data_IF_141125578875
#
_entry.id   IF_141125578875
#
_cell.length_a   1.000
_cell.length_b   1.000
_cell.length_c   1.000
_cell.angle_alpha   90.00
_cell.angle_beta   90.00
_cell.angle_gamma   90.00
#
_symmetry.space_group_name_H-M   'P 1'
#
loop_
_entity.id
_entity.type
_entity.pdbx_description
1 polymer ?
#
# COMPACT_ATOMS: atom_id res chain seq x y z
N UNK A 1 -8.14 -22.71 -14.10
CA UNK A 1 -7.65 -21.52 -12.29
C UNK A 1 -7.73 -20.41 -12.86
N UNK A 2 -8.12 -19.16 -11.95
CA UNK A 2 -7.70 -17.57 -12.61
C UNK A 2 -6.85 -17.93 -10.54
N UNK A 3 -5.65 -17.58 -11.42
CA UNK A 3 -4.67 -16.91 -10.00
C UNK A 3 -4.38 -15.12 -10.42
N UNK A 4 -4.78 -15.10 -8.92
CA UNK A 4 -4.72 -13.24 -8.35
C UNK A 4 -3.50 -12.87 -7.74
N UNK A 5 -2.80 -12.35 -8.25
CA UNK A 5 -1.54 -11.83 -7.23
C UNK A 5 -1.93 -11.26 -6.22
N UNK A 6 -2.18 -11.23 -4.74
CA UNK A 6 -2.73 -10.42 -3.77
C UNK A 6 -2.46 -9.27 -3.34
N UNK A 7 -1.39 -9.13 -3.74
CA UNK A 7 -0.12 -7.92 -3.14
C UNK A 7 0.71 -7.52 -3.98
N UNK A 8 0.74 -6.65 -5.22
CA UNK A 8 2.07 -6.44 -6.03
C UNK A 8 2.22 -4.44 -5.77
N UNK A 9 2.92 -3.94 -5.96
CA UNK A 9 3.80 -2.84 -6.18
C UNK A 9 3.89 -2.48 -7.71
N UNK A 10 3.35 -1.36 -8.37
CA UNK A 10 4.34 -0.87 -9.58
C UNK A 10 4.46 1.09 -9.31
N UNK A 11 6.09 1.31 -9.81
CA UNK A 11 5.96 2.75 -9.94
C UNK A 11 7.37 2.93 -11.48
N UNK A 12 6.80 4.15 -11.92
CA UNK A 12 7.80 4.46 -13.03
C UNK A 12 9.27 5.04 -12.77
N UNK A 13 9.53 5.16 -11.28
CA UNK A 13 10.68 5.93 -10.39
C UNK A 13 10.48 5.93 -8.94
N UNK A 14 11.19 5.06 -8.45
CA UNK A 14 11.38 5.24 -6.74
C UNK A 14 12.66 5.89 -6.53
N UNK A 15 11.87 7.27 -6.37
CA UNK A 15 13.01 8.46 -6.24
C UNK A 15 12.10 8.97 -4.37
N UNK A 16 12.32 8.33 -3.54
CA UNK A 16 11.80 8.92 -2.64
C UNK A 16 12.59 8.85 -1.41
N UNK A 17 12.46 9.32 0.24
CA UNK A 17 13.13 9.51 1.29
C UNK A 17 12.26 9.14 2.45
N UNK A 18 12.42 8.30 3.08
CA UNK A 18 11.73 7.67 4.66
C UNK A 18 13.14 7.71 5.49
N UNK A 19 12.43 8.39 6.69
CA UNK A 19 12.90 8.52 7.79
C UNK A 19 14.35 9.44 7.30
N UNK A 20 14.36 10.55 6.54
CA UNK A 20 15.62 11.49 6.05
C UNK A 20 16.58 10.67 5.06
N UNK A 21 16.23 9.17 4.66
CA UNK A 21 17.50 8.73 4.31
C UNK A 21 16.76 8.48 2.67
N UNK A 22 17.31 9.01 1.60
CA UNK A 22 17.12 8.88 0.11
C UNK A 22 16.79 7.62 0.05
N UNK A 23 15.82 6.86 -1.08
CA UNK A 23 15.59 5.66 -1.91
C UNK A 23 15.86 5.65 -3.15
N UNK A 24 16.86 6.18 -3.63
CA UNK A 24 16.64 5.72 -4.98
C UNK A 24 17.38 4.64 -6.69
N UNK A 25 17.01 4.26 -7.17
CA UNK A 25 17.66 3.01 -7.95
C UNK A 25 18.58 3.08 -8.76
N UNK A 26 19.06 1.98 -8.25
CA UNK A 26 20.30 1.23 -8.92
C UNK A 26 20.92 0.58 -9.80
N UNK A 27 21.45 0.53 -10.90
CA UNK A 27 21.46 -0.76 -12.29
C UNK A 27 21.02 -2.09 -11.46
N UNK A 28 20.75 -3.08 -12.34
CA UNK A 28 20.71 -4.28 -11.91
C UNK A 28 19.74 -5.14 -10.65
N UNK A 29 18.85 -4.29 -10.46
CA UNK A 29 17.42 -4.35 -9.64
C UNK A 29 17.92 -3.89 -8.18
N UNK A 30 19.62 -3.47 -7.87
CA UNK A 30 19.95 -2.55 -6.62
C UNK A 30 19.17 -1.05 -6.31
N UNK A 31 18.89 -1.23 -4.99
CA UNK A 31 18.39 0.38 -4.73
C UNK A 31 19.91 0.83 -3.57
N UNK A 32 20.06 2.15 -3.41
CA UNK A 32 19.91 2.82 -2.47
C UNK A 32 18.76 2.85 -1.51
N UNK A 33 18.84 2.02 -0.50
CA UNK A 33 18.07 2.01 0.46
C UNK A 33 18.68 2.11 2.19
N UNK A 34 17.87 3.56 2.89
CA UNK A 34 18.17 3.31 4.47
C UNK A 34 19.55 3.97 4.43
N UNK A 35 20.35 4.28 3.44
CA UNK A 35 22.00 4.71 3.25
C UNK A 35 22.73 3.59 2.97
N UNK A 36 22.14 2.14 2.48
CA UNK A 36 22.85 1.29 2.03
C UNK A 36 22.97 1.18 0.92
N UNK A 37 23.13 -0.02 -0.28
CA UNK A 37 23.18 -0.72 -1.19
C UNK A 37 22.75 -2.20 -0.93
N UNK A 38 21.11 -1.86 -1.19
CA UNK A 38 20.94 -3.22 -1.29
C UNK A 38 20.33 -3.82 -2.49
N UNK A 39 20.17 -5.07 -2.75
CA UNK A 39 19.69 -6.02 -4.32
C UNK A 39 18.01 -6.06 -3.69
N UNK A 40 17.12 -4.92 -3.94
CA UNK A 40 16.10 -4.48 -3.91
C UNK A 40 14.76 -5.41 -4.85
N UNK A 41 15.31 -5.64 -6.01
CA UNK A 41 14.64 -6.04 -7.52
C UNK A 41 15.27 -7.54 -8.16
N UNK A 42 14.92 -7.62 -8.68
CA UNK A 42 15.24 -9.29 -9.53
C UNK A 42 16.16 -8.35 -10.15
N UNK A 43 17.96 -8.70 -10.37
CA UNK A 43 18.85 -8.24 -11.49
C UNK A 43 18.81 -7.76 -12.46
N UNK A 44 17.43 -8.49 -13.35
CA UNK A 44 16.89 -8.32 -14.34
C UNK A 44 15.87 -6.89 -14.96
N UNK A 45 15.81 -6.55 -13.32
CA UNK A 45 14.70 -5.68 -13.58
C UNK A 45 16.08 -3.78 -13.72
N UNK A 46 16.53 -3.74 -14.97
CA UNK A 46 17.95 -3.01 -15.02
C UNK A 46 17.64 -1.19 -14.35
N UNK A 47 16.76 -0.95 -14.84
CA UNK A 47 16.45 0.66 -14.94
C UNK A 47 16.20 1.50 -13.35
N UNK A 48 15.30 0.11 -12.38
CA UNK A 48 14.63 0.48 -11.27
C UNK A 48 13.23 0.40 -11.23
N UNK A 49 12.68 0.12 -12.15
CA UNK A 49 11.41 0.73 -12.76
C UNK A 49 10.19 -0.79 -12.48
N UNK A 50 9.38 -0.50 -12.22
CA UNK A 50 8.12 -2.23 -12.23
C UNK A 50 6.63 -1.40 -12.87
N UNK A 51 6.95 -1.16 -14.05
CA UNK A 51 6.09 -0.76 -14.40
C UNK A 51 5.16 -1.92 -15.12
N UNK A 52 3.49 -1.40 -15.37
CA UNK A 52 2.23 -1.80 -16.03
C UNK A 52 2.85 -2.93 -16.92
N UNK A 53 3.34 -2.86 -17.83
CA UNK A 53 4.05 -3.73 -19.01
C UNK A 53 5.13 -5.11 -18.36
N UNK A 54 6.28 -4.33 -18.00
CA UNK A 54 6.65 -5.31 -17.01
C UNK A 54 6.09 -6.24 -16.47
N UNK A 55 5.66 -6.01 -15.84
CA UNK A 55 5.00 -6.58 -14.34
C UNK A 55 3.53 -7.49 -15.10
N UNK A 56 2.69 -7.10 -16.35
CA UNK A 56 2.03 -8.05 -17.16
C UNK A 56 3.04 -9.11 -17.86
N UNK A 57 4.16 -8.64 -18.29
CA UNK A 57 5.06 -9.79 -18.97
C UNK A 57 5.22 -10.90 -17.93
N UNK A 58 5.39 -10.60 -16.54
CA UNK A 58 5.82 -11.03 -15.80
C UNK A 58 4.89 -12.46 -15.67
N UNK A 59 3.47 -11.36 -15.20
CA UNK A 59 1.84 -11.93 -14.99
C UNK A 59 1.87 -13.36 -15.93
N UNK A 60 1.73 -12.92 -17.55
CA UNK A 60 1.45 -13.63 -18.28
C UNK A 60 2.40 -14.83 -18.32
N UNK A 61 3.96 -14.80 -18.34
CA UNK A 61 4.46 -16.01 -18.14
C UNK A 61 4.49 -16.60 -17.18
N UNK A 62 3.76 -16.58 -16.14
CA UNK A 62 3.62 -17.36 -14.13
C UNK A 62 2.16 -17.53 -14.80
N UNK A 63 1.46 -16.97 -15.70
CA UNK A 63 0.01 -16.87 -15.82
C UNK A 63 -0.90 -17.01 -14.72
N UNK A 64 -0.21 -15.60 -13.91
CA UNK A 64 -1.56 -14.91 -13.41
C UNK A 64 -2.16 -14.05 -13.64
N UNK A 65 -3.56 -14.28 -14.16
CA UNK A 65 -4.46 -13.65 -14.32
C UNK A 65 -4.95 -12.10 -14.33
N UNK A 66 -5.05 -11.58 -12.72
CA UNK A 66 -5.05 -10.08 -12.27
C UNK A 66 -4.08 -10.36 -11.12
N UNK A 67 -3.41 -8.81 -10.68
CA UNK A 67 -3.07 -8.76 -9.57
C UNK A 67 -3.81 -7.48 -8.73
N UNK A 68 -3.82 -7.46 -7.24
CA UNK A 68 -3.57 -6.15 -7.09
C UNK A 68 -2.76 -5.30 -6.28
N UNK A 69 -2.58 -3.98 -6.85
CA UNK A 69 -1.88 -3.36 -6.95
C UNK A 69 -1.98 -2.23 -5.64
N UNK A 70 -0.95 -2.52 -4.71
CA UNK A 70 -1.23 -1.35 -3.41
C UNK A 70 0.03 -0.45 -3.36
N UNK A 71 0.41 0.45 -2.98
CA UNK A 71 1.33 1.48 -2.46
C UNK A 71 2.11 0.94 -1.02
N UNK A 72 3.22 1.71 -1.45
CA UNK A 72 4.04 2.01 -0.05
C UNK A 72 4.88 3.44 -0.37
N UNK A 73 5.17 3.79 0.67
CA UNK A 73 6.16 5.49 0.62
C UNK A 73 7.02 5.13 0.40
N UNK A 74 7.51 4.03 0.28
CA UNK A 74 9.15 3.60 -0.02
C UNK A 74 9.13 3.63 -2.11
N UNK A 75 7.73 3.41 -2.61
CA UNK A 75 8.32 3.70 -3.86
C UNK A 75 7.56 5.08 -4.63
N UNK A 76 7.31 5.83 -3.35
CA UNK A 76 6.51 7.25 -3.00
C UNK A 76 4.68 6.91 -3.80
N UNK A 77 4.20 8.01 -3.74
CA UNK A 77 2.95 8.18 -4.20
C UNK A 77 2.83 8.04 -5.33
N UNK A 78 2.56 6.60 -6.07
CA UNK A 78 1.86 6.65 -7.72
C UNK A 78 0.59 6.73 -7.88
N UNK A 79 -0.18 7.62 -7.24
CA UNK A 79 -1.74 7.23 -7.58
C UNK A 79 -2.04 7.86 -8.76
N UNK A 80 -1.48 8.78 -9.57
CA UNK A 80 -1.58 9.65 -11.05
C UNK A 80 -1.47 8.64 -11.71
N UNK A 81 -0.28 7.48 -11.85
CA UNK A 81 0.23 6.76 -12.79
C UNK A 81 -0.55 5.72 -12.50
N UNK A 82 -1.31 5.08 -11.34
CA UNK A 82 -1.97 4.37 -11.00
C UNK A 82 -3.57 4.28 -11.27
N UNK A 83 -3.78 5.57 -11.42
CA UNK A 83 -5.11 5.75 -12.18
C UNK A 83 -4.94 5.60 -13.75
N UNK A 84 -4.12 5.64 -14.20
CA UNK A 84 -3.93 5.25 -15.81
C UNK A 84 -3.70 4.13 -15.99
N UNK A 85 -3.17 3.17 -15.31
CA UNK A 85 -3.16 1.75 -15.00
C UNK A 85 -4.28 1.12 -15.27
N UNK A 86 -5.18 1.35 -14.20
CA UNK A 86 -6.47 0.80 -13.70
C UNK A 86 -7.27 1.15 -15.26
N UNK A 87 -7.43 2.15 -15.92
CA UNK A 87 -7.96 2.78 -17.17
C UNK A 87 -7.23 1.95 -18.48
N UNK A 88 -6.02 1.79 -18.04
CA UNK A 88 -5.44 0.70 -19.82
C UNK A 88 -5.49 -0.72 -19.39
N UNK A 89 -6.02 -1.41 -18.29
CA UNK A 89 -5.53 -2.51 -18.35
C UNK A 89 -6.79 -3.31 -16.67
N UNK A 90 -8.47 -2.81 -17.25
CA UNK A 90 -8.96 -2.55 -16.17
C UNK A 90 -9.24 -3.84 -15.57
N UNK A 91 -9.25 -5.00 -16.48
CA UNK A 91 -9.42 -6.61 -16.24
C UNK A 91 -7.95 -7.28 -15.37
N UNK A 92 -7.07 -6.23 -15.51
CA UNK A 92 -5.27 -7.07 -15.10
C UNK A 92 -5.40 -6.47 -13.89
N UNK A 93 -5.94 -5.20 -13.13
CA UNK A 93 -5.31 -4.51 -11.67
C UNK A 93 -6.43 -4.09 -11.17
N UNK A 94 -6.74 -4.50 -10.39
CA UNK A 94 -7.20 -3.42 -8.71
C UNK A 94 -6.28 -2.99 -8.37
N UNK A 95 -6.51 -2.00 -8.32
CA UNK A 95 -5.62 -0.45 -7.67
C UNK A 95 -6.24 0.14 -6.23
N UNK A 96 -5.39 0.12 -5.79
CA UNK A 96 -5.58 0.84 -4.22
C UNK A 96 -5.06 2.37 -4.38
N UNK A 97 -5.73 3.29 -3.82
CA UNK A 97 -5.01 4.72 -3.73
C UNK A 97 -4.39 4.90 -2.44
N UNK A 98 -3.65 5.91 -2.56
CA UNK A 98 -3.02 6.16 -0.43
C UNK A 98 -2.45 7.47 -0.56
N UNK A 99 -3.14 8.24 0.57
CA UNK A 99 -2.84 9.32 0.68
C UNK A 99 -1.40 9.68 1.60
N UNK A 100 -0.75 10.90 1.42
CA UNK A 100 0.49 10.89 2.50
C UNK A 100 -0.17 11.38 3.91
N UNK A 101 -0.66 10.34 4.93
CA UNK A 101 -0.91 10.60 6.16
C UNK A 101 0.05 11.39 7.13
N UNK A 102 1.17 11.90 6.38
CA UNK A 102 1.97 12.94 7.41
C UNK A 102 1.51 14.20 7.19
N UNK A 103 1.03 14.40 6.13
CA UNK A 103 -0.25 15.70 5.98
C UNK A 103 -1.28 15.96 6.64
N UNK A 104 -1.43 17.17 6.85
CA UNK A 104 -2.94 17.73 7.72
C UNK A 104 -4.26 17.71 7.00
N UNK A 105 -3.89 17.50 5.51
CA UNK A 105 -5.04 17.46 4.61
C UNK A 105 -5.12 16.44 4.11
N UNK A 106 -4.52 15.06 4.73
CA UNK A 106 -4.67 13.43 4.04
C UNK A 106 -6.26 12.78 3.90
N UNK A 107 -6.67 13.28 4.94
CA UNK A 107 -8.21 12.63 4.27
C UNK A 107 -9.05 13.75 2.98
N UNK A 108 -8.54 14.87 2.64
CA UNK A 108 -9.48 14.99 1.65
C UNK A 108 -8.42 14.40 0.34
N UNK A 109 -7.13 14.25 0.76
CA UNK A 109 -6.86 13.53 -0.44
C UNK A 109 -6.87 12.12 -1.00
N UNK A 110 -7.20 10.95 0.60
CA UNK A 110 -7.80 9.78 0.29
C UNK A 110 -9.25 9.84 -0.43
N UNK A 111 -10.13 11.23 0.05
CA UNK A 111 -11.51 11.68 -0.54
C UNK A 111 -11.23 11.68 -1.84
N UNK A 112 -10.27 12.06 -2.25
CA UNK A 112 -10.30 13.07 -3.70
C UNK A 112 -10.25 11.31 -4.61
N UNK A 113 -9.03 10.63 -3.68
CA UNK A 113 -8.76 9.23 -4.68
C UNK A 113 -9.98 8.46 -4.96
N UNK A 114 -10.74 8.60 -3.84
CA UNK A 114 -12.46 7.18 -3.63
C UNK A 114 -12.77 8.34 -5.06
N UNK A 115 -13.21 9.59 -5.21
CA UNK A 115 -13.97 10.13 -6.42
C UNK A 115 -12.98 9.68 -7.58
N UNK A 116 -11.80 9.57 -7.42
CA UNK A 116 -11.53 8.92 -8.47
C UNK A 116 -10.93 7.41 -9.02
N UNK A 117 -12.25 7.06 -8.16
CA UNK A 117 -12.17 5.32 -8.66
C UNK A 117 -11.50 4.34 -8.15
N UNK A 118 -10.83 4.74 -7.29
CA UNK A 118 -9.38 3.68 -6.61
C UNK A 118 -10.67 2.51 -6.21
N UNK A 119 -9.86 1.51 -6.27
CA UNK A 119 -11.00 -0.06 -5.57
C UNK A 119 -10.74 0.00 -4.23
N UNK A 120 -10.15 0.81 -3.59
CA UNK A 120 -9.74 1.27 -2.38
C UNK A 120 -8.92 1.91 -1.82
N UNK A 121 -8.31 2.14 -0.45
CA UNK A 121 -7.41 2.82 0.06
C UNK A 121 -6.51 2.21 1.13
N UNK A 122 -5.07 2.38 0.55
CA UNK A 122 -4.20 1.69 1.74
C UNK A 122 -3.67 2.54 2.28
N UNK A 123 -3.52 1.77 3.71
CA UNK A 123 -3.23 2.18 4.43
C UNK A 123 -1.90 1.60 5.09
N UNK A 124 -0.91 2.28 4.88
CA UNK A 124 0.40 1.68 5.70
C UNK A 124 0.69 2.12 7.21
N UNK A 125 -0.11 1.39 8.23
CA UNK A 125 -0.12 1.71 8.99
C UNK A 125 1.20 2.07 10.30
N UNK A 126 1.77 1.46 9.55
CA UNK A 126 3.89 1.32 10.28
C UNK A 126 4.37 2.96 10.24
N UNK A 127 3.62 3.03 8.87
CA UNK A 127 3.87 4.69 9.10
C UNK A 127 3.05 5.93 9.24
N UNK A 128 1.96 5.19 10.48
CA UNK A 128 1.26 6.41 11.10
C UNK A 128 1.93 6.85 12.47
N UNK A 129 3.25 6.04 12.88
CA UNK A 129 3.49 6.36 14.11
C UNK A 129 5.00 6.73 13.91
N UNK A 130 5.46 7.97 14.23
CA UNK A 130 6.31 8.65 14.46
C UNK A 130 7.00 8.91 15.18
N UNK A 131 8.38 9.43 16.13
CA UNK A 131 8.82 9.66 16.88
C UNK A 131 8.38 10.79 17.87
N UNK A 132 7.51 11.81 17.22
CA UNK A 132 6.97 12.84 17.90
C UNK A 132 5.09 12.83 17.37
N UNK A 133 4.79 12.01 16.38
CA UNK A 133 3.11 11.67 16.15
C UNK A 133 2.85 10.75 16.01
N UNK A 134 2.06 10.60 16.13
CA UNK A 134 1.29 9.37 15.95
C UNK A 134 -0.46 9.88 14.85
N UNK A 135 -0.98 8.84 13.71
CA UNK A 135 -2.27 8.71 13.78
C UNK A 135 -2.85 7.54 14.22
N UNK A 136 -3.66 7.44 14.83
CA UNK A 136 -4.49 6.15 15.36
C UNK A 136 -5.87 5.86 14.27
N UNK A 137 -5.63 4.27 14.11
CA UNK A 137 -6.88 3.95 13.07
C UNK A 137 -7.97 3.89 13.41
N UNK A 138 -8.42 4.46 14.88
CA UNK A 138 -9.97 4.92 15.69
C UNK A 138 -9.97 6.15 15.79
N UNK A 139 -9.11 6.97 15.33
CA UNK A 139 -9.23 8.37 15.38
C UNK A 139 -10.52 9.23 14.60
N UNK A 140 -10.82 9.57 14.99
CA UNK A 140 -12.33 10.89 14.59
C UNK A 140 -12.16 10.43 13.10
N UNK A 141 -10.87 11.35 12.10
CA UNK A 141 -10.60 11.69 11.05
C UNK A 141 -10.99 10.00 10.26
N UNK A 142 -9.90 9.07 10.75
CA UNK A 142 -9.57 7.72 10.18
C UNK A 142 -11.31 7.16 9.89
N UNK A 143 -12.03 7.17 11.34
CA UNK A 143 -13.31 6.77 11.09
C UNK A 143 -14.04 7.01 10.02
N UNK A 144 -13.95 8.18 9.86
CA UNK A 144 -14.98 9.35 8.99
C UNK A 144 -14.33 8.60 7.53
N UNK A 145 -13.29 8.23 7.14
CA UNK A 145 -12.25 7.56 6.19
C UNK A 145 -13.72 5.69 5.56
N UNK A 146 -12.98 5.44 6.94
CA UNK A 146 -13.77 3.87 7.37
C UNK A 146 -15.33 3.68 6.89
N UNK A 147 -16.12 5.00 7.50
CA UNK A 147 -17.60 5.10 7.06
C UNK A 147 -17.21 5.34 5.55
N UNK A 148 -16.66 5.87 4.89
CA UNK A 148 -17.16 6.83 3.41
C UNK A 148 -16.51 5.23 2.24
N UNK A 149 -15.24 4.18 3.23
CA UNK A 149 -15.44 3.56 2.68
C UNK A 149 -16.33 2.33 2.66
N UNK A 150 -16.90 1.93 3.81
CA UNK A 150 -18.05 1.18 3.53
C UNK A 150 -19.08 1.43 3.33
N UNK A 151 -19.70 2.98 2.78
CA UNK A 151 -20.74 2.98 2.64
C UNK A 151 -20.60 2.79 1.13
N UNK A 152 -19.20 3.84 0.63
CA UNK A 152 -19.09 3.09 -0.86
C UNK A 152 -18.90 1.45 -1.41
N UNK A 153 -18.64 0.70 -0.74
CA UNK A 153 -18.67 -0.73 -0.17
C UNK A 153 -17.24 -1.07 -1.00
N UNK A 154 -16.27 0.20 -0.73
CA UNK A 154 -14.61 0.01 -1.46
C UNK A 154 -14.40 -0.85 -0.46
N UNK A 155 -12.77 -0.98 -0.07
CA UNK A 155 -12.23 -1.82 0.54
C UNK A 155 -11.16 -1.01 1.49
N UNK A 156 -10.74 -1.64 2.67
CA UNK A 156 -9.39 -1.10 3.14
C UNK A 156 -8.27 -2.15 3.42
N UNK A 157 -7.11 -1.92 2.57
CA UNK A 157 -6.47 -2.14 2.62
C UNK A 157 -5.15 -2.29 3.80
N UNK A 158 -4.86 -2.75 5.10
CA UNK A 158 -3.65 -1.93 6.23
C UNK A 158 -2.89 -2.58 6.21
N UNK A 159 -2.17 -2.10 6.37
CA UNK A 159 -0.49 -3.05 7.32
C UNK A 159 -0.44 -2.43 8.55
N UNK A 160 0.03 -3.33 9.60
CA UNK A 160 -0.03 -3.24 10.72
C UNK A 160 1.88 -2.44 11.02
N UNK A 161 1.96 -1.86 12.32
CA UNK A 161 3.24 -1.87 12.31
C UNK A 161 4.00 -2.59 13.20
N UNK A 162 3.00 -3.04 14.02
CA UNK A 162 3.26 -4.57 14.97
C UNK A 162 1.71 -4.88 15.37
N UNK A 163 1.77 -6.02 15.44
CA UNK A 163 0.64 -6.75 16.07
C UNK A 163 0.02 -6.02 17.53
N UNK A 164 0.93 -5.95 18.72
CA UNK A 164 0.53 -5.80 19.63
C UNK A 164 -0.32 -4.55 19.54
N UNK A 165 0.27 -3.37 19.25
CA UNK A 165 0.12 -1.81 19.62
C UNK A 165 -1.20 -1.25 18.32
N UNK A 166 -1.16 -1.86 17.21
CA UNK A 166 -2.73 -1.76 16.17
C UNK A 166 -3.77 -2.66 16.10
N UNK A 167 -3.42 -3.77 16.60
CA UNK A 167 -4.63 -4.51 16.58
C UNK A 167 -6.27 -3.76 17.63
N UNK A 168 -5.65 -3.18 18.77
CA UNK A 168 -6.64 -2.79 19.61
C UNK A 168 -7.15 -1.63 18.55
N UNK A 169 -6.85 -0.49 17.77
CA UNK A 169 -7.26 0.32 16.74
C UNK A 169 -7.78 -0.08 15.91
N UNK A 170 -7.73 -1.48 14.85
CA UNK A 170 -8.50 -2.18 14.30
C UNK A 170 -9.91 -2.70 14.67
N UNK A 171 -9.22 -3.73 15.94
CA UNK A 171 -10.57 -4.24 16.47
C UNK A 171 -11.51 -2.98 16.73
N UNK A 172 -11.78 -1.47 17.23
CA UNK A 172 -12.46 -0.77 17.26
C UNK A 172 -13.21 -0.68 16.08
N UNK A 173 -12.32 -0.16 14.54
CA UNK A 173 -12.20 -0.30 13.33
C UNK A 173 -13.53 -1.05 13.00
N UNK A 174 -13.56 -2.42 13.14
CA UNK A 174 -14.17 -3.41 13.24
C UNK A 174 -15.65 -3.83 13.77
N UNK A 175 -15.85 -2.94 15.13
CA UNK A 175 -16.75 -2.86 15.91
C UNK A 175 -17.41 -1.89 14.96
N UNK A 176 -16.98 -0.83 15.11
CA UNK A 176 -18.17 0.31 14.29
C UNK A 176 -18.49 0.23 13.08
N UNK A 177 -17.38 -0.36 12.51
CA UNK A 177 -17.83 -0.47 10.70
C UNK A 177 -17.69 -2.12 10.36
N UNK A 178 -18.81 -2.54 11.03
CA UNK A 178 -18.71 -4.48 10.84
C UNK A 178 -18.72 -4.93 9.25
N UNK A 179 -19.33 -4.20 8.62
CA UNK A 179 -19.22 -5.00 7.22
C UNK A 179 -18.05 -3.84 6.29
N UNK A 180 -17.18 -3.20 7.13
CA UNK A 180 -16.18 -2.92 5.81
C UNK A 180 -15.22 -4.20 5.49
N UNK A 181 -15.19 -4.28 4.16
CA UNK A 181 -14.34 -4.95 3.62
C UNK A 181 -12.98 -5.14 3.64
N UNK A 182 -11.84 -5.43 4.77
CA UNK A 182 -10.77 -5.31 4.87
C UNK A 182 -9.37 -6.48 4.16
N UNK A 183 -8.75 -5.67 4.50
CA UNK A 183 -7.09 -6.79 4.33
C UNK A 183 -6.60 -6.49 5.07
N UNK A 184 -5.49 -7.26 5.65
CA UNK A 184 -4.33 -7.17 6.84
C UNK A 184 -3.45 -7.83 5.72
N UNK A 185 -2.26 -7.27 5.35
CA UNK A 185 -1.22 -7.18 4.90
C UNK A 185 -0.45 -8.02 5.91
N UNK A 186 0.23 -8.46 4.97
CA UNK A 186 1.90 -9.34 5.28
C UNK A 186 1.47 -9.85 6.79
N UNK A 187 0.41 -10.88 6.45
CA UNK A 187 -0.34 -11.38 8.10
C UNK A 187 -0.13 -10.63 9.18
N UNK A 188 -0.39 -9.15 9.21
CA UNK A 188 -0.43 -8.41 10.51
C UNK A 188 1.06 -8.28 10.89
N UNK A 189 2.31 -8.06 10.08
CA UNK A 189 3.71 -7.90 10.86
C UNK A 189 4.21 -9.39 11.72
N UNK A 190 3.47 -10.38 11.87
CA UNK A 190 3.62 -11.41 12.72
C UNK A 190 5.08 -12.16 12.96
N UNK A 191 5.73 -11.39 12.28
CA UNK A 191 7.30 -11.84 12.56
C UNK A 191 8.13 -11.53 13.61
N UNK A 192 7.48 -10.47 14.70
CA UNK A 192 8.20 -10.20 15.77
C UNK A 192 7.71 -11.03 16.89
N UNK A 193 8.78 -10.94 17.93
CA UNK A 193 8.86 -11.68 19.19
C UNK A 193 7.73 -11.62 19.70
N UNK A 194 6.90 -13.17 20.07
CA UNK A 194 5.49 -12.68 20.66
C UNK A 194 4.48 -12.73 20.01
N UNK A 195 4.54 -12.99 18.85
CA UNK A 195 3.28 -12.82 17.63
C UNK A 195 2.31 -14.39 17.53
N UNK A 196 2.84 -15.14 18.63
CA UNK A 196 2.13 -16.73 18.89
C UNK A 196 1.04 -16.13 19.98
N UNK A 197 1.09 -15.14 20.80
CA UNK A 197 0.17 -14.23 21.60
C UNK A 197 -0.48 -13.59 21.12
N UNK A 198 -0.81 -13.30 20.05
CA UNK A 198 -1.77 -12.34 18.73
C UNK A 198 -2.39 -13.22 18.74
#
# INVERSE_FOLDING_TARGET
IKIIDAHAHLWLKQDTEVNGKRISPLPNGRSMFMGEEVQMLPPFMIDGRNSAEVFISNMDYARVSAAVITQEFIDGLQNDYLKEVKKTYPDRFFVFGMADYRKPNWLEQANRLIDKGFSGIKIPAARLIGDEWRVYLNSAPMMQLMHTLKDKGLILHVELADGDTQVKELEDVSHECPNLRTVIGHFGMVTRSGWMEQ
#
